data_IF_995262680572
#
_entry.id   IF_995262680572
#
_cell.length_a   1.000
_cell.length_b   1.000
_cell.length_c   1.000
_cell.angle_alpha   90.00
_cell.angle_beta   90.00
_cell.angle_gamma   90.00
#
_symmetry.space_group_name_H-M   'P 1'
#
loop_
_entity.id
_entity.type
_entity.pdbx_description
1 polymer ?
#
# COMPACT_ATOMS: atom_id res chain seq x y z
N UNK A 1 10.58 15.81 3.01
CA UNK A 1 9.25 15.51 2.65
C UNK A 1 8.66 14.68 3.23
N UNK A 2 7.31 14.35 2.71
CA UNK A 2 6.43 13.27 3.74
C UNK A 2 6.42 11.69 2.99
N UNK A 3 6.36 11.18 3.64
CA UNK A 3 6.86 9.41 3.19
C UNK A 3 5.39 8.92 2.94
N UNK A 4 5.18 7.89 2.09
CA UNK A 4 3.87 7.22 1.78
C UNK A 4 4.01 6.05 1.73
N UNK A 5 3.07 5.18 1.57
CA UNK A 5 2.65 3.76 1.52
C UNK A 5 2.11 3.29 0.13
N UNK A 6 2.03 2.17 -0.27
CA UNK A 6 1.35 1.23 -1.36
C UNK A 6 0.78 0.26 -0.93
N UNK A 7 -0.25 0.02 -0.92
CA UNK A 7 -1.06 -1.13 -0.28
C UNK A 7 -1.05 -1.92 -1.30
N UNK A 8 -0.12 -2.94 -1.17
CA UNK A 8 0.19 -4.00 -1.80
C UNK A 8 -0.61 -5.20 -2.07
N UNK A 9 -0.58 -5.96 -2.85
CA UNK A 9 -1.21 -7.26 -2.66
C UNK A 9 -0.25 -8.73 -3.90
N UNK A 10 -0.45 -10.20 -2.73
CA UNK A 10 0.49 -10.53 -3.21
C UNK A 10 -0.29 -12.26 -3.18
N UNK A 11 0.25 -12.74 -4.22
CA UNK A 11 -0.01 -14.30 -4.23
C UNK A 11 1.26 -15.14 -3.04
N UNK A 12 0.76 -15.67 -2.38
CA UNK A 12 1.67 -16.71 -1.41
C UNK A 12 2.29 -18.53 -2.34
N UNK A 13 3.47 -18.17 -2.51
CA UNK A 13 3.65 -19.53 -3.06
C UNK A 13 3.31 -20.99 -2.45
N UNK A 14 2.25 -21.31 -3.28
CA UNK A 14 2.31 -22.86 -2.49
C UNK A 14 0.65 -22.38 -2.30
N UNK A 15 -0.04 -21.58 -2.66
CA UNK A 15 -1.29 -21.61 -2.42
C UNK A 15 -2.37 -22.69 -2.69
N UNK A 16 -3.09 -22.86 -1.78
CA UNK A 16 -4.45 -24.24 -2.07
C UNK A 16 -4.87 -23.93 -3.51
N UNK A 17 -5.47 -22.71 -3.86
CA UNK A 17 -6.23 -22.68 -5.43
C UNK A 17 -5.41 -21.15 -5.80
N UNK A 18 -4.00 -21.54 -6.54
CA UNK A 18 -3.50 -19.94 -7.67
C UNK A 18 -4.07 -19.48 -8.24
N UNK A 19 -5.72 -20.33 -9.09
CA UNK A 19 -6.06 -19.73 -10.53
C UNK A 19 -7.09 -18.47 -9.34
N UNK A 20 -7.54 -18.71 -8.54
CA UNK A 20 -8.78 -18.28 -7.80
C UNK A 20 -8.41 -17.11 -6.96
N UNK A 21 -6.97 -17.52 -6.60
CA UNK A 21 -6.21 -16.01 -6.13
C UNK A 21 -5.74 -15.05 -7.29
N UNK A 22 -5.19 -15.36 -8.39
CA UNK A 22 -5.12 -14.85 -9.89
C UNK A 22 -6.01 -13.99 -10.20
N UNK A 23 -7.59 -14.46 -10.26
CA UNK A 23 -8.81 -13.70 -10.52
C UNK A 23 -8.62 -13.05 -9.40
N UNK A 24 -8.32 -13.14 -8.23
CA UNK A 24 -8.84 -12.24 -7.09
C UNK A 24 -7.67 -11.07 -7.34
N UNK A 25 -6.66 -11.06 -7.45
CA UNK A 25 -5.68 -9.78 -7.86
C UNK A 25 -5.98 -8.74 -9.16
N UNK A 26 -6.54 -9.93 -10.25
CA UNK A 26 -7.20 -9.02 -10.88
C UNK A 26 -8.39 -8.39 -11.19
N UNK A 27 -9.01 -9.37 -10.58
CA UNK A 27 -10.18 -8.49 -10.00
C UNK A 27 -10.38 -6.56 -8.97
N UNK A 28 -9.38 -7.13 -7.98
CA UNK A 28 -8.78 -5.92 -6.94
C UNK A 28 -8.03 -4.71 -7.38
N UNK A 29 -7.97 -4.65 -8.61
CA UNK A 29 -7.16 -4.09 -9.37
C UNK A 29 -8.10 -3.17 -10.74
N UNK A 30 -9.08 -3.57 -10.64
CA UNK A 30 -10.20 -3.06 -11.48
C UNK A 30 -10.90 -1.96 -10.50
N UNK A 31 -11.35 -0.87 -11.86
CA UNK A 31 -12.16 0.39 -11.16
C UNK A 31 -12.90 0.40 -10.06
N UNK A 32 -13.74 -0.44 -10.52
CA UNK A 32 -14.89 -1.08 -9.62
C UNK A 32 -14.60 -1.58 -8.42
N UNK A 33 -13.54 -2.56 -8.22
CA UNK A 33 -13.00 -3.03 -6.74
C UNK A 33 -12.19 -1.88 -6.16
N UNK A 34 -11.61 -1.04 -6.37
CA UNK A 34 -10.88 -0.08 -6.12
C UNK A 34 -11.80 1.19 -5.55
N UNK A 35 -12.85 1.27 -6.23
CA UNK A 35 -13.75 2.43 -5.97
C UNK A 35 -14.83 1.57 -4.79
N UNK A 36 -15.07 0.60 -4.25
CA UNK A 36 -15.64 0.39 -3.25
C UNK A 36 -15.21 0.51 -1.95
N UNK A 37 -14.06 0.87 -1.84
CA UNK A 37 -13.40 1.55 -0.10
C UNK A 37 -14.36 2.56 0.10
N UNK A 38 -14.20 3.57 -0.55
CA UNK A 38 -14.91 4.56 -0.36
C UNK A 38 -16.30 4.71 0.38
N UNK A 39 -17.19 3.56 -0.21
CA UNK A 39 -18.52 2.88 0.38
C UNK A 39 -18.08 2.38 2.24
N UNK A 40 -17.28 1.97 2.31
CA UNK A 40 -16.74 1.39 3.72
C UNK A 40 -16.18 2.09 4.90
N UNK A 41 -15.83 3.46 4.63
CA UNK A 41 -14.93 4.46 5.50
C UNK A 41 -13.44 3.80 5.08
N UNK A 42 -12.79 3.17 3.59
CA UNK A 42 -11.69 3.21 3.14
C UNK A 42 -11.47 4.80 2.16
N UNK A 43 -10.46 5.19 2.40
CA UNK A 43 -10.22 6.79 2.24
C UNK A 43 -8.79 7.08 1.20
N UNK A 44 -8.11 5.69 0.97
CA UNK A 44 -6.78 5.69 0.41
C UNK A 44 -6.70 6.22 -1.44
N UNK A 45 -5.76 7.05 -1.75
CA UNK A 45 -5.85 7.24 -3.21
C UNK A 45 -5.58 6.21 -4.19
N UNK A 46 -6.46 5.74 -5.01
CA UNK A 46 -6.56 4.79 -5.66
C UNK A 46 -5.62 4.80 -6.70
N UNK A 47 -5.09 3.41 -7.37
CA UNK A 47 -3.59 3.58 -8.06
C UNK A 47 -4.29 2.96 -9.33
N UNK A 48 -5.48 2.55 -9.61
CA UNK A 48 -6.56 2.70 -10.89
C UNK A 48 -6.63 4.10 -11.44
N UNK A 49 -5.46 4.68 -12.80
CA UNK A 49 -6.27 5.68 -13.12
C UNK A 49 -7.68 6.18 -13.75
N UNK A 50 -8.35 5.22 -13.89
CA UNK A 50 -9.64 5.22 -14.14
C UNK A 50 -10.71 5.73 -13.46
N UNK A 51 -10.19 4.94 -12.02
CA UNK A 51 -11.16 5.58 -10.55
C UNK A 51 -11.44 6.37 -10.45
N UNK A 52 -12.20 6.90 -9.69
CA UNK A 52 -12.89 7.91 -8.79
C UNK A 52 -12.13 7.81 -7.55
N UNK A 53 -10.98 8.68 -6.72
CA UNK A 53 -10.91 8.80 -5.45
C UNK A 53 -11.84 9.46 -4.78
N UNK A 54 -11.67 8.95 -3.55
CA UNK A 54 -12.69 9.40 -2.53
C UNK A 54 -12.30 10.46 -2.19
N UNK A 55 -12.97 11.82 -2.01
CA UNK A 55 -13.02 13.58 -1.65
C UNK A 55 -11.99 13.44 -0.35
N UNK A 56 -12.24 12.58 0.47
CA UNK A 56 -10.77 12.46 1.01
C UNK A 56 -9.48 12.52 1.52
N UNK A 57 -9.51 11.49 0.33
CA UNK A 57 -8.11 11.17 -0.14
C UNK A 57 -7.49 12.32 -0.93
N UNK A 58 -6.01 12.52 -0.14
CA UNK A 58 -5.22 13.41 -0.56
C UNK A 58 -4.51 13.40 -2.05
N UNK A 59 -5.03 14.85 -2.83
CA UNK A 59 -4.10 14.64 -3.74
C UNK A 59 -2.31 14.45 -3.44
N UNK A 60 -1.73 13.77 -4.27
CA UNK A 60 -0.35 13.40 -4.05
C UNK A 60 0.42 14.76 -4.27
N UNK A 61 0.32 15.39 -6.05
CA UNK A 61 0.79 17.01 -6.05
C UNK A 61 0.97 17.69 -5.01
N UNK A 62 -0.58 17.30 -4.05
CA UNK A 62 -0.33 18.91 -3.39
C UNK A 62 0.51 18.57 -1.97
N UNK A 63 1.16 17.50 -1.79
CA UNK A 63 2.07 17.00 -0.51
C UNK A 63 3.47 17.07 -1.02
N UNK A 64 4.50 17.70 -0.58
CA UNK A 64 5.46 17.56 -0.38
C UNK A 64 6.50 16.36 -0.29
N UNK A 65 6.00 15.25 -1.21
CA UNK A 65 6.69 14.36 -1.06
C UNK A 65 7.80 13.68 -1.15
N UNK A 66 8.62 12.70 -0.38
CA UNK A 66 9.82 11.90 -0.85
C UNK A 66 9.81 11.27 -1.99
N UNK A 67 11.21 11.08 -2.65
CA UNK A 67 11.01 9.84 -3.76
C UNK A 67 11.63 8.36 -2.60
N UNK A 68 10.56 7.66 -2.54
CA UNK A 68 10.37 6.69 -1.09
C UNK A 68 11.25 5.65 -2.12
N UNK A 69 12.07 5.36 -2.04
CA UNK A 69 13.05 4.10 -2.08
C UNK A 69 12.32 2.68 -1.31
N UNK A 70 10.85 2.15 -2.10
CA UNK A 70 10.09 1.41 -0.97
C UNK A 70 11.48 -0.25 -1.28
N UNK A 71 12.46 -0.43 -1.98
CA UNK A 71 12.94 -1.32 -2.36
C UNK A 71 13.74 -1.72 -1.30
N UNK A 72 15.11 0.05 -1.29
CA UNK A 72 15.66 -0.15 0.04
C UNK A 72 14.80 0.01 1.34
N UNK A 73 13.56 0.49 1.50
CA UNK A 73 12.99 0.63 2.70
C UNK A 73 12.72 -1.21 3.13
N UNK A 74 12.75 -1.94 1.90
CA UNK A 74 12.06 -3.03 2.46
C UNK A 74 13.15 -4.08 2.83
N UNK A 75 14.75 -3.51 1.95
CA UNK A 75 15.69 -4.27 2.18
C UNK A 75 16.30 -4.78 3.53
N UNK A 76 15.81 -3.10 4.19
CA UNK A 76 16.64 -2.37 5.41
C UNK A 76 16.17 -2.41 6.62
N UNK A 77 14.35 -3.12 6.23
CA UNK A 77 13.62 -3.00 7.47
C UNK A 77 13.80 -3.68 8.59
N UNK A 78 14.63 -4.67 8.90
CA UNK A 78 14.71 -6.10 10.05
C UNK A 78 16.25 -4.98 10.84
N UNK A 79 16.83 -3.92 10.07
CA UNK A 79 17.67 -3.11 10.49
C UNK A 79 17.28 -1.53 10.97
N UNK A 80 16.52 -1.20 10.38
CA UNK A 80 16.08 -0.09 10.63
C UNK A 80 14.96 -0.19 12.00
N UNK A 81 13.92 -1.26 12.02
CA UNK A 81 13.14 -1.81 13.31
C UNK A 81 13.89 -2.33 14.66
N UNK A 82 15.18 -2.88 14.66
CA UNK A 82 16.16 -2.87 15.65
C UNK A 82 16.56 -1.77 16.03
N UNK A 83 17.37 -1.12 15.23
CA UNK A 83 18.08 -0.09 15.81
C UNK A 83 16.81 0.99 16.52
N UNK A 84 15.43 1.36 16.07
CA UNK A 84 14.72 2.06 16.51
C UNK A 84 13.96 1.23 18.19
N UNK A 85 14.33 0.18 17.77
CA UNK A 85 13.73 -0.83 19.19
C UNK A 85 15.05 -0.63 20.26
N UNK A 86 16.40 -0.46 19.84
CA UNK A 86 17.31 0.06 20.89
C UNK A 86 17.16 1.40 21.48
N UNK A 87 16.86 2.43 20.68
CA UNK A 87 16.99 4.02 20.93
C UNK A 87 15.69 4.01 21.58
N UNK A 88 14.26 3.37 21.44
CA UNK A 88 13.30 3.83 22.53
C UNK A 88 13.28 3.12 23.68
N UNK A 89 13.42 1.44 23.66
CA UNK A 89 13.54 0.55 24.89
C UNK A 89 14.77 0.70 25.26
N UNK A 90 14.89 2.03 26.39
CA UNK A 90 15.55 1.74 27.53
C UNK A 90 15.79 0.85 28.66
N UNK A 91 15.58 -0.43 28.70
CA UNK A 91 16.43 -1.60 29.58
C UNK A 91 17.76 -1.38 29.63
#
# INVERSE_FOLDING_TARGET
>A
GTGYEIGGIALINGAPDEEAAKIFIDWALTKEAQELGQKYGSYQSLTNVEATNPPEAFSLDEVNIIDYDLQWAGANRTQLVEKWSKAVNMQ
#
